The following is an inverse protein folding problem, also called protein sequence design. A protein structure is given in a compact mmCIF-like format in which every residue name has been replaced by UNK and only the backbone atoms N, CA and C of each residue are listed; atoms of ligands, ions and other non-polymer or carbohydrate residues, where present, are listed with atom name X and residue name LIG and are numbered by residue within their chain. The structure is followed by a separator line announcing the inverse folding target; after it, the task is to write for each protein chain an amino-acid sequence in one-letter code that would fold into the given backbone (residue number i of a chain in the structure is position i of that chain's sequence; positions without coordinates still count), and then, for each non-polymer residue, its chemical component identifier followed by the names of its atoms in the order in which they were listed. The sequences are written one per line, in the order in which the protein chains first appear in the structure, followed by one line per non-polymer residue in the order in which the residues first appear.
data_IF_343172412542
#
_entry.id   IF_343172412542
#
_cell.length_a   1.000
_cell.length_b   1.000
_cell.length_c   1.000
_cell.angle_alpha   90.00
_cell.angle_beta   90.00
_cell.angle_gamma   90.00
#
_symmetry.space_group_name_H-M   'P 1'
#
loop_
_entity.id
_entity.type
_entity.pdbx_description
1 polymer ?
#
# COMPACT_ATOMS: atom_id res chain seq x y z
N UNK A 1 -3.94 -0.28 11.92
CA UNK A 1 -3.63 0.79 10.46
C UNK A 1 -2.54 0.67 10.22
N UNK A 2 -2.31 0.37 9.21
CA UNK A 2 -0.79 0.52 8.77
C UNK A 2 -0.59 1.59 7.68
N UNK A 3 0.78 3.00 8.41
CA UNK A 3 0.39 3.98 8.15
C UNK A 3 1.24 4.37 6.62
N UNK A 4 2.13 3.18 5.95
CA UNK A 4 2.31 2.99 4.81
C UNK A 4 1.31 3.05 3.80
N UNK A 5 0.53 1.81 4.24
CA UNK A 5 -0.28 1.54 3.32
C UNK A 5 -1.72 2.72 3.00
N UNK A 6 -2.04 3.44 4.25
CA UNK A 6 -2.89 4.65 4.23
C UNK A 6 -1.99 5.50 2.85
N UNK A 7 -0.83 6.17 3.69
CA UNK A 7 -0.03 7.40 2.72
C UNK A 7 -0.23 6.94 1.33
N UNK A 8 0.47 5.53 0.88
CA UNK A 8 0.70 4.96 -0.49
C UNK A 8 -1.02 4.59 -0.90
N UNK A 9 -2.05 4.50 -0.64
CA UNK A 9 -3.39 4.18 -1.18
C UNK A 9 -3.91 5.81 -1.62
N UNK A 10 -3.73 6.79 -0.41
CA UNK A 10 -4.03 8.23 -0.69
C UNK A 10 -3.33 8.84 -1.69
N UNK A 11 -2.56 8.80 -1.62
CA UNK A 11 -1.27 8.96 -2.96
C UNK A 11 -2.17 8.97 -4.25
N UNK A 12 -2.56 7.80 -4.39
CA UNK A 12 -2.74 6.59 -5.54
C UNK A 12 -3.97 6.88 -5.86
N UNK A 13 -4.85 7.73 -5.27
CA UNK A 13 -6.17 7.84 -5.28
C UNK A 13 -7.04 7.34 -4.70
N UNK A 14 -6.61 6.65 -3.71
CA UNK A 14 -7.83 5.82 -2.32
C UNK A 14 -7.98 4.33 -2.83
N UNK A 15 -8.65 3.85 -2.60
CA UNK A 15 -9.08 2.58 -2.28
C UNK A 15 -9.34 1.82 -3.55
N UNK A 16 -10.33 2.58 -4.50
CA UNK A 16 -11.23 2.16 -5.63
C UNK A 16 -10.02 2.77 -7.03
N UNK A 17 -9.33 3.41 -6.66
CA UNK A 17 -8.27 3.62 -8.09
C UNK A 17 -6.93 2.17 -7.87
N UNK A 18 -6.79 2.23 -6.29
CA UNK A 18 -5.48 1.16 -5.92
C UNK A 18 -6.15 -0.08 -6.53
N UNK A 19 -7.75 -0.54 -6.20
CA UNK A 19 -8.11 -1.45 -6.63
C UNK A 19 -8.12 -1.85 -8.03
N UNK A 20 -8.67 -0.67 -8.73
CA UNK A 20 -8.49 -0.43 -10.39
C UNK A 20 -7.22 -1.16 -11.22
N UNK A 21 -6.06 -0.36 -10.43
CA UNK A 21 -4.87 -0.88 -10.96
C UNK A 21 -4.36 -2.08 -10.35
N UNK A 22 -5.02 -2.78 -9.61
CA UNK A 22 -4.42 -4.18 -8.81
C UNK A 22 -5.07 -5.09 -9.71
N UNK A 23 -6.11 -4.58 -10.49
CA UNK A 23 -7.43 -5.85 -10.51
C UNK A 23 -7.86 -6.47 -10.04
N UNK A 24 -8.04 -5.92 -8.69
CA UNK A 24 -8.88 -6.51 -7.22
C UNK A 24 -10.09 -5.64 -6.84
N UNK A 25 -11.26 -6.51 -6.31
CA UNK A 25 -12.08 -5.82 -5.46
C UNK A 25 -11.69 -4.78 -4.31
N UNK A 26 -12.80 -3.47 -4.49
CA UNK A 26 -12.14 -2.28 -3.09
C UNK A 26 -12.21 -3.35 -1.80
N UNK A 27 -12.69 -3.69 -1.19
CA UNK A 27 -12.51 -4.48 -0.15
C UNK A 27 -11.27 -5.00 0.05
N UNK A 28 -10.75 -5.52 -0.08
CA UNK A 28 -9.13 -6.02 -0.69
C UNK A 28 -7.95 -4.68 0.23
N UNK A 29 -8.33 -3.93 -0.99
CA UNK A 29 -7.46 -2.91 -0.49
C UNK A 29 -8.13 -1.91 0.47
N UNK A 30 -9.24 -2.27 1.10
CA UNK A 30 -9.72 -1.60 2.31
C UNK A 30 -9.12 -2.48 3.90
N UNK A 31 -8.71 -3.56 3.36
CA UNK A 31 -8.20 -4.47 4.68
C UNK A 31 -6.54 -4.18 4.63
N UNK A 32 -5.89 -3.86 3.49
CA UNK A 32 -4.63 -3.37 3.61
C UNK A 32 -4.44 -1.89 4.29
N UNK A 33 -5.05 -1.22 4.20
CA UNK A 33 -5.27 -0.16 5.34
C UNK A 33 -4.99 -0.78 6.80
N UNK A 34 -5.55 -1.81 6.75
CA UNK A 34 -5.38 -1.80 8.34
C UNK A 34 -4.25 -3.39 8.57
N UNK A 35 -3.76 -3.81 7.65
CA UNK A 35 -2.84 -4.93 7.78
C UNK A 35 -1.56 -4.66 7.14
N UNK A 36 -1.63 -3.56 5.96
CA UNK A 36 -0.54 -3.20 5.20
C UNK A 36 -0.87 -3.76 4.05
N UNK A 37 -0.06 -3.61 2.98
CA UNK A 37 -0.04 -4.04 1.46
C UNK A 37 0.63 -4.91 1.55
N UNK A 38 -0.02 -5.91 0.69
CA UNK A 38 0.98 -7.25 0.69
C UNK A 38 2.44 -7.02 -0.09
N UNK A 39 3.47 -7.99 -0.18
CA UNK A 39 4.53 -7.90 -0.46
C UNK A 39 4.63 -7.69 -1.68
N UNK A 40 4.20 -8.80 -2.37
CA UNK A 40 4.06 -8.85 -4.08
C UNK A 40 3.61 -7.26 -4.67
N UNK A 41 2.48 -7.15 -4.05
CA UNK A 41 1.50 -5.47 -4.47
C UNK A 41 2.12 -4.26 -4.01
N UNK A 42 3.01 -4.13 -2.74
CA UNK A 42 3.79 -3.40 -2.90
C UNK A 42 5.37 -3.25 -3.38
N UNK A 43 5.65 -4.08 -4.02
CA UNK A 43 6.55 -4.29 -4.91
C UNK A 43 6.32 -3.85 -6.15
N UNK A 44 5.07 -4.44 -6.68
CA UNK A 44 4.34 -3.92 -8.32
C UNK A 44 4.49 -2.84 -8.34
N UNK A 45 3.16 -1.53 -7.16
CA UNK A 45 3.17 -0.86 -6.79
C UNK A 45 4.48 0.32 -6.48
N UNK A 46 5.86 0.24 -6.19
CA UNK A 46 7.19 0.72 -5.76
C UNK A 46 7.55 1.01 -7.45
N UNK A 47 7.60 -0.15 -8.39
CA UNK A 47 8.07 -0.03 -9.84
C UNK A 47 7.37 0.70 -10.96
N UNK A 48 5.90 0.58 -10.50
CA UNK A 48 4.87 1.12 -11.42
C UNK A 48 4.69 2.82 -10.95
N UNK A 49 4.32 3.01 -9.64
CA UNK A 49 4.51 4.18 -9.16
C UNK A 49 5.41 4.88 -8.32
N UNK A 50 6.64 4.63 -8.77
CA UNK A 50 7.98 5.21 -7.77
C UNK A 50 7.34 6.71 -6.85
N UNK A 51 6.79 7.65 -7.34
CA UNK A 51 5.94 8.95 -6.47
C UNK A 51 5.29 8.42 -5.90
N UNK A 52 4.61 7.77 -5.38
CA UNK A 52 3.70 7.20 -4.45
C UNK A 52 4.55 7.20 -3.18
N UNK A 53 6.03 6.83 -3.25
CA UNK A 53 6.52 6.47 -1.67
C UNK A 53 7.59 7.47 -1.88
N UNK A 54 7.77 8.73 -2.85
CA UNK A 54 8.72 9.49 -2.76
C UNK A 54 8.06 10.42 -1.07
N UNK A 55 9.13 10.68 -0.38
CA UNK A 55 8.82 12.03 1.10
C UNK A 55 7.83 11.25 2.10
N UNK A 56 8.09 9.45 1.95
CA UNK A 56 7.65 8.79 3.23
C UNK A 56 7.94 9.47 4.45
N UNK A 57 7.68 9.61 4.97
CA UNK A 57 7.62 10.24 6.93
C UNK A 57 8.78 9.12 7.28
N UNK A 58 9.84 9.16 8.12
CA UNK A 58 10.91 8.81 8.70
C UNK A 58 10.24 7.67 9.63
N UNK A 59 9.75 6.45 9.90
CA UNK A 59 9.72 5.74 10.60
C UNK A 59 8.29 4.89 10.14
N UNK A 60 8.03 5.11 8.37
CA UNK A 60 7.09 4.45 8.22
C UNK A 60 7.48 2.87 7.69
N UNK A 61 7.50 2.11 8.31
CA UNK A 61 7.78 0.65 8.33
C UNK A 61 6.76 -0.42 7.99
N UNK A 62 5.83 -1.15 6.82
CA UNK A 62 5.06 -1.71 6.75
C UNK A 62 5.03 -2.93 7.66
N UNK A 63 4.08 -3.09 8.45
CA UNK A 63 3.82 -4.15 9.48
C UNK A 63 3.96 -5.73 8.85
N UNK A 64 3.51 -5.22 7.47
CA UNK A 64 3.72 -7.09 6.78
C UNK A 64 4.28 -6.89 6.47
N UNK A 65 6.15 -6.62 6.67
CA UNK A 65 7.86 -7.05 6.88
C UNK A 65 7.80 -7.83 7.82
N UNK A 66 6.92 -7.57 9.23
CA UNK A 66 7.64 -7.69 10.51
C UNK A 66 6.93 -9.35 10.88
N UNK A 67 5.84 -9.82 10.37
CA UNK A 67 4.85 -11.36 10.14
C UNK A 67 5.60 -12.82 9.07
N UNK A 68 6.94 -12.57 8.89
CA UNK A 68 7.35 -13.06 7.75
C UNK A 68 9.12 -13.56 8.13
N UNK A 69 9.32 -13.30 9.49
CA UNK A 69 10.07 -13.77 10.57
C UNK A 69 9.67 -14.73 11.66
#
# INVERSE_FOLDING_TARGET
MDQLANTVIDRLGGTSAVAKICDIKPPSVHGWRESGIPKARLQFLRIAYPKAFEDLPPGVESSAEQAAA
#
